data_IF_562910715467
#
_entry.id   IF_562910715467
#
_cell.length_a   1.000
_cell.length_b   1.000
_cell.length_c   1.000
_cell.angle_alpha   90.00
_cell.angle_beta   90.00
_cell.angle_gamma   90.00
#
_symmetry.space_group_name_H-M   'P 1'
#
loop_
_entity.id
_entity.type
_entity.pdbx_description
1 polymer ?
#
# COMPACT_ATOMS: atom_id res chain seq x y z
N UNK A 1 44.51 33.14 30.57
CA UNK A 1 44.37 32.73 28.97
C UNK A 1 42.60 32.68 29.41
N UNK A 2 41.54 33.74 28.59
CA UNK A 2 40.44 33.34 29.17
C UNK A 2 39.66 32.72 28.62
N UNK A 3 39.19 32.17 29.76
CA UNK A 3 37.04 31.27 29.06
C UNK A 3 36.49 31.80 28.29
N UNK A 4 35.87 31.70 27.37
CA UNK A 4 34.71 32.25 26.46
C UNK A 4 33.57 31.57 26.63
N UNK A 5 32.71 31.73 27.66
CA UNK A 5 31.57 31.38 28.18
C UNK A 5 30.47 31.76 26.68
N UNK A 6 29.91 31.16 25.95
CA UNK A 6 29.02 31.51 25.18
C UNK A 6 27.51 30.97 25.81
N UNK A 7 26.86 32.31 26.24
CA UNK A 7 25.14 32.81 26.86
C UNK A 7 24.16 31.96 25.85
N UNK A 8 23.44 31.25 26.26
CA UNK A 8 21.49 31.32 25.77
C UNK A 8 21.43 32.62 24.64
N UNK A 9 21.18 32.79 23.98
CA UNK A 9 19.84 33.49 23.16
C UNK A 9 18.45 32.97 22.49
N UNK A 10 17.21 33.05 23.57
CA UNK A 10 16.10 32.20 23.43
C UNK A 10 15.52 33.49 22.23
N UNK A 11 15.34 33.18 21.04
CA UNK A 11 14.44 34.02 19.81
C UNK A 11 13.10 33.60 20.76
N UNK A 12 12.60 34.92 20.86
CA UNK A 12 10.65 35.20 21.54
C UNK A 12 10.19 34.81 20.33
N UNK A 13 9.20 33.94 20.80
CA UNK A 13 8.25 33.66 19.47
C UNK A 13 6.88 35.30 19.92
N UNK A 14 6.55 35.48 18.78
CA UNK A 14 5.96 36.79 19.44
C UNK A 14 4.28 35.66 18.77
N UNK A 15 3.90 36.05 19.82
CA UNK A 15 1.88 35.11 19.83
C UNK A 15 1.51 36.21 19.14
N UNK A 16 1.77 36.46 17.79
CA UNK A 16 0.23 37.44 16.89
C UNK A 16 -0.55 36.61 16.62
N UNK A 17 -2.27 36.92 16.94
CA UNK A 17 -3.00 36.97 15.78
C UNK A 17 -3.92 35.88 15.89
N UNK A 18 -5.21 35.76 17.08
CA UNK A 18 -6.25 35.42 17.09
C UNK A 18 -6.82 36.12 15.59
N UNK A 19 -7.48 35.23 14.55
CA UNK A 19 -8.32 35.39 13.61
C UNK A 19 -9.05 34.40 13.09
N UNK A 20 -10.32 34.14 13.31
CA UNK A 20 -11.02 33.08 13.87
C UNK A 20 -12.44 33.72 13.30
N UNK A 21 -12.53 33.88 11.99
CA UNK A 21 -14.56 33.91 11.60
C UNK A 21 -14.21 33.74 9.85
N UNK A 22 -15.03 32.99 9.44
CA UNK A 22 -16.39 33.69 9.28
C UNK A 22 -17.36 32.20 9.67
N UNK A 23 -18.24 32.23 10.50
CA UNK A 23 -19.85 31.73 9.69
C UNK A 23 -20.48 32.08 8.56
N UNK A 24 -20.69 30.38 8.32
CA UNK A 24 -21.03 30.29 6.45
C UNK A 24 -22.42 29.05 6.83
N UNK A 25 -22.90 28.89 7.73
CA UNK A 25 -23.81 27.64 7.51
C UNK A 25 -25.13 28.18 6.52
N UNK A 26 -24.82 27.97 5.21
CA UNK A 26 -26.16 28.22 4.52
C UNK A 26 -26.93 26.97 4.38
N UNK A 27 -28.18 27.62 5.25
CA UNK A 27 -29.43 26.50 4.94
C UNK A 27 -29.91 26.88 3.07
N UNK A 28 -29.80 25.19 2.64
CA UNK A 28 -30.54 24.78 1.85
C UNK A 28 -31.93 23.55 2.80
N UNK A 29 -32.86 24.31 2.53
CA UNK A 29 -34.29 23.54 2.54
C UNK A 29 -34.11 23.36 1.42
N UNK A 30 -35.29 22.55 0.65
CA UNK A 30 -35.74 22.55 -0.72
C UNK A 30 -35.22 21.33 -1.02
N UNK A 31 -35.73 20.30 -1.25
CA UNK A 31 -37.40 19.86 -2.13
C UNK A 31 -37.95 18.90 -2.00
N UNK A 32 -38.80 18.43 -1.03
CA UNK A 32 -39.92 17.62 -1.36
C UNK A 32 -40.84 17.60 -2.50
N UNK A 33 -39.95 16.88 -3.32
CA UNK A 33 -40.71 16.59 -4.74
C UNK A 33 -41.55 15.21 -4.49
N UNK A 34 -42.39 15.06 -3.84
CA UNK A 34 -43.39 13.89 -5.04
C UNK A 34 -43.76 13.46 -6.04
N UNK A 35 -43.82 13.14 -7.16
CA UNK A 35 -44.80 12.58 -8.12
C UNK A 35 -44.32 11.52 -8.69
N UNK A 36 -45.19 10.80 -8.96
CA UNK A 36 -45.93 9.95 -9.90
C UNK A 36 -44.98 8.72 -10.27
N UNK A 37 -45.33 7.31 -9.53
CA UNK A 37 -46.00 6.67 -10.51
C UNK A 37 -46.45 6.97 -12.51
N UNK A 38 -45.09 5.88 -12.62
CA UNK A 38 -45.76 4.61 -13.91
C UNK A 38 -45.19 3.31 -14.02
N UNK A 39 -46.62 2.38 -13.25
CA UNK A 39 -46.74 1.34 -13.34
C UNK A 39 -46.21 1.28 -15.02
N UNK A 40 -45.53 0.71 -15.66
CA UNK A 40 -45.48 -0.11 -17.10
C UNK A 40 -45.50 -1.52 -16.55
N UNK A 41 -46.36 -2.19 -16.11
CA UNK A 41 -46.52 -3.41 -17.09
C UNK A 41 -46.09 -3.93 -18.46
N UNK A 42 -44.87 -4.47 -18.61
CA UNK A 42 -44.53 -5.38 -19.77
C UNK A 42 -44.77 -6.79 -19.26
N UNK A 43 -45.66 -7.38 -19.49
CA UNK A 43 -46.27 -8.59 -19.53
C UNK A 43 -44.90 -9.26 -20.83
N UNK A 44 -44.17 -10.07 -20.11
CA UNK A 44 -43.40 -11.05 -20.92
C UNK A 44 -44.09 -12.46 -20.81
N UNK A 45 -44.18 -13.07 -21.83
CA UNK A 45 -44.61 -14.35 -22.01
C UNK A 45 -43.86 -15.46 -21.42
N UNK A 46 -44.60 -16.25 -20.68
CA UNK A 46 -44.08 -17.39 -20.15
C UNK A 46 -43.65 -18.14 -21.33
N UNK A 47 -43.04 -18.43 -21.64
CA UNK A 47 -41.66 -19.40 -22.22
C UNK A 47 -41.67 -20.62 -21.75
N UNK A 48 -42.37 -21.60 -21.47
CA UNK A 48 -42.09 -22.91 -21.18
C UNK A 48 -40.91 -23.71 -21.70
N UNK A 49 -40.59 -24.32 -20.73
CA UNK A 49 -39.59 -25.95 -20.77
C UNK A 49 -38.25 -25.36 -21.40
N UNK A 50 -37.12 -25.26 -20.94
CA UNK A 50 -36.29 -26.45 -20.31
C UNK A 50 -35.57 -26.68 -19.20
N UNK A 51 -36.17 -27.08 -18.05
CA UNK A 51 -35.35 -27.63 -16.65
C UNK A 51 -34.30 -28.73 -17.53
N UNK A 52 -33.17 -28.72 -17.97
CA UNK A 52 -31.92 -29.29 -18.70
C UNK A 52 -31.75 -29.94 -16.92
N UNK A 53 -31.89 -31.34 -16.51
CA UNK A 53 -30.97 -31.67 -15.23
C UNK A 53 -29.78 -31.83 -15.63
N UNK A 54 -29.22 -31.21 -14.93
CA UNK A 54 -27.83 -30.85 -14.29
C UNK A 54 -27.54 -31.91 -13.80
N UNK A 55 -27.54 -33.50 -14.13
CA UNK A 55 -26.61 -33.97 -13.64
C UNK A 55 -26.07 -33.41 -12.01
N UNK A 56 -26.54 -34.45 -10.68
CA UNK A 56 -25.79 -33.49 -9.58
C UNK A 56 -24.53 -34.77 -9.43
N UNK A 57 -23.26 -34.54 -9.87
CA UNK A 57 -22.17 -35.13 -10.24
C UNK A 57 -20.91 -34.21 -10.15
N UNK A 58 -20.87 -33.17 -9.59
CA UNK A 58 -19.54 -32.68 -9.23
C UNK A 58 -19.43 -32.34 -7.51
N UNK A 59 -19.37 -33.55 -7.19
CA UNK A 59 -18.64 -34.25 -5.23
C UNK A 59 -17.34 -33.93 -5.42
N UNK A 60 -16.50 -34.37 -6.65
CA UNK A 60 -15.20 -35.29 -6.20
C UNK A 60 -14.15 -34.09 -6.55
N UNK A 61 -14.10 -33.08 -6.11
CA UNK A 61 -12.56 -32.11 -6.23
C UNK A 61 -12.64 -31.38 -5.71
N UNK A 62 -12.43 -31.63 -4.15
CA UNK A 62 -12.48 -30.43 -2.76
C UNK A 62 -11.46 -31.92 -1.56
N UNK A 63 -10.20 -32.44 -2.09
CA UNK A 63 -9.76 -34.07 -1.22
C UNK A 63 -8.37 -33.73 -1.64
N UNK A 64 -7.95 -33.07 -2.82
CA UNK A 64 -6.57 -33.23 -3.12
C UNK A 64 -5.53 -31.90 -2.64
N UNK A 65 -5.01 -32.41 -1.63
CA UNK A 65 -3.80 -31.28 -1.35
C UNK A 65 -3.80 -30.43 0.09
N UNK A 66 -4.47 -30.90 0.96
CA UNK A 66 -4.25 -30.58 2.50
C UNK A 66 -2.61 -30.99 2.98
N UNK A 67 -2.32 -32.17 2.66
CA UNK A 67 -1.39 -33.34 3.17
C UNK A 67 0.18 -32.91 2.74
N UNK A 68 0.12 -31.85 1.75
CA UNK A 68 1.64 -31.68 1.40
C UNK A 68 1.71 -30.19 1.69
N UNK A 69 1.56 -29.51 2.15
CA UNK A 69 1.83 -28.14 2.66
C UNK A 69 3.15 -28.02 3.89
N UNK A 70 4.19 -28.45 3.01
CA UNK A 70 5.42 -28.15 4.22
C UNK A 70 5.32 -26.98 4.82
N UNK A 71 5.48 -26.90 6.46
CA UNK A 71 5.80 -25.75 6.94
C UNK A 71 6.31 -25.34 6.67
N UNK A 72 6.33 -24.10 5.63
CA UNK A 72 7.52 -22.56 5.54
C UNK A 72 8.40 -22.78 6.41
N UNK A 73 10.27 -22.93 6.03
CA UNK A 73 11.06 -22.51 6.96
C UNK A 73 11.07 -21.40 7.87
N UNK A 74 11.41 -21.09 8.88
CA UNK A 74 11.11 -20.12 9.76
C UNK A 74 12.63 -19.59 9.79
N UNK A 75 12.28 -18.25 9.20
CA UNK A 75 13.62 -17.28 8.64
C UNK A 75 14.44 -17.36 9.97
N UNK A 76 15.72 -17.51 9.90
CA UNK A 76 16.84 -17.24 10.61
C UNK A 76 17.03 -15.29 10.55
N UNK A 77 16.07 -14.79 11.34
CA UNK A 77 16.07 -13.44 12.14
C UNK A 77 17.56 -13.41 12.50
N UNK A 78 18.83 -13.65 12.76
CA UNK A 78 19.45 -13.84 13.54
C UNK A 78 20.87 -13.81 12.66
N UNK A 79 20.48 -13.75 11.44
CA UNK A 79 21.40 -13.85 10.47
C UNK A 79 21.84 -12.40 10.25
N UNK A 80 23.34 -12.45 10.08
CA UNK A 80 24.13 -11.00 9.53
C UNK A 80 23.19 -10.12 8.52
N UNK A 81 22.80 -10.51 7.79
CA UNK A 81 21.89 -10.10 6.56
C UNK A 81 20.48 -9.27 6.97
N UNK A 82 20.14 -9.92 7.99
CA UNK A 82 18.54 -9.32 8.68
C UNK A 82 19.40 -8.18 9.67
N UNK A 83 19.80 -8.64 10.70
CA UNK A 83 20.61 -7.61 11.58
C UNK A 83 20.73 -6.06 10.95
N UNK A 84 21.83 -6.23 9.77
CA UNK A 84 22.22 -5.70 8.89
C UNK A 84 21.25 -4.54 8.39
N UNK A 85 20.15 -5.15 7.67
CA UNK A 85 18.73 -4.44 7.02
C UNK A 85 18.15 -3.99 7.57
N UNK A 86 18.21 -4.45 9.32
CA UNK A 86 17.28 -3.64 10.41
C UNK A 86 17.43 -2.49 10.74
N UNK A 87 19.40 -2.50 11.22
CA UNK A 87 20.48 -1.38 11.30
C UNK A 87 19.51 -0.18 10.60
N UNK A 88 20.09 -0.72 8.76
CA UNK A 88 19.98 0.38 7.97
C UNK A 88 18.27 1.13 8.07
N UNK A 89 17.08 0.49 8.81
CA UNK A 89 16.09 1.18 8.79
C UNK A 89 15.64 1.93 9.97
N UNK A 90 16.62 1.57 11.33
CA UNK A 90 16.62 2.02 11.89
C UNK A 90 17.55 3.44 11.97
N UNK A 91 18.52 3.57 11.18
CA UNK A 91 19.08 4.86 11.00
C UNK A 91 18.21 5.68 9.74
N UNK A 92 16.87 5.38 9.33
CA UNK A 92 16.45 6.03 8.22
C UNK A 92 15.01 6.50 8.11
N UNK A 93 14.44 5.52 9.04
CA UNK A 93 12.97 5.70 9.41
C UNK A 93 12.96 6.26 11.04
N UNK A 94 11.73 6.98 10.78
CA UNK A 94 11.75 8.22 11.45
C UNK A 94 10.79 6.80 12.85
N UNK A 95 11.18 6.95 13.99
CA UNK A 95 10.76 6.44 15.61
C UNK A 95 10.66 5.27 15.17
N UNK A 96 11.10 4.53 14.37
CA UNK A 96 11.39 2.80 14.13
C UNK A 96 12.40 2.38 15.18
N UNK A 97 11.48 0.74 15.82
CA UNK A 97 12.22 0.44 16.75
C UNK A 97 12.48 -0.75 16.21
N UNK A 98 13.85 -1.81 16.91
CA UNK A 98 14.53 -3.23 16.33
C UNK A 98 13.31 -4.19 15.79
N UNK A 99 12.32 -4.18 16.57
CA UNK A 99 11.23 -5.22 16.14
C UNK A 99 10.40 -4.65 15.06
N UNK A 100 9.78 -3.71 15.05
CA UNK A 100 9.19 -3.10 13.87
C UNK A 100 9.88 -2.98 12.82
N UNK A 101 11.15 -3.26 12.73
CA UNK A 101 12.14 -3.37 11.37
C UNK A 101 12.41 -4.89 11.34
N UNK A 102 12.25 -5.50 12.02
CA UNK A 102 12.68 -6.98 11.48
C UNK A 102 10.82 -7.45 11.13
N UNK A 103 9.84 -7.07 11.39
CA UNK A 103 8.27 -7.17 10.94
C UNK A 103 8.05 -6.95 9.73
N UNK A 104 8.90 -5.93 9.29
CA UNK A 104 8.34 -4.95 8.18
C UNK A 104 9.80 -5.86 6.73
N UNK A 105 10.67 -5.98 7.73
CA UNK A 105 11.31 -7.01 6.61
C UNK A 105 11.01 -8.47 6.68
N UNK A 106 10.43 -8.91 7.54
CA UNK A 106 9.57 -10.29 7.04
C UNK A 106 8.38 -9.94 6.12
N UNK A 107 7.51 -8.92 5.65
CA UNK A 107 6.78 -8.56 5.28
C UNK A 107 7.21 -7.95 3.45
N UNK A 108 8.66 -7.18 3.68
CA UNK A 108 8.96 -6.89 2.33
C UNK A 108 9.17 -7.82 1.66
N UNK A 109 10.15 -9.28 2.28
CA UNK A 109 10.41 -10.76 1.75
C UNK A 109 9.85 -11.94 1.85
N UNK A 110 8.74 -11.46 1.50
CA UNK A 110 7.67 -12.53 1.50
C UNK A 110 7.36 -14.06 2.63
N UNK A 111 8.09 -13.79 3.83
CA UNK A 111 8.06 -14.12 5.09
C UNK A 111 6.83 -14.46 5.69
N UNK A 112 5.96 -14.01 5.74
CA UNK A 112 4.28 -13.79 6.23
C UNK A 112 3.60 -14.02 5.30
N UNK A 113 2.38 -14.36 5.88
CA UNK A 113 1.16 -15.10 4.89
C UNK A 113 0.58 -14.14 4.20
N UNK A 114 0.73 -12.92 4.19
CA UNK A 114 0.17 -11.72 4.06
C UNK A 114 0.62 -11.21 2.87
N UNK A 115 2.24 -11.18 3.20
CA UNK A 115 3.24 -10.74 2.05
C UNK A 115 3.04 -11.82 0.80
N UNK A 116 3.22 -13.05 1.20
CA UNK A 116 3.16 -14.33 0.07
C UNK A 116 1.91 -14.23 -0.83
N UNK A 117 0.81 -13.53 -0.04
CA UNK A 117 -0.55 -13.49 -0.70
C UNK A 117 -0.21 -11.90 -2.07
N UNK A 118 0.63 -11.15 -1.11
CA UNK A 118 0.92 -10.00 -2.31
C UNK A 118 1.88 -9.99 -3.47
N UNK A 119 2.48 -10.71 -3.09
CA UNK A 119 4.05 -10.83 -4.14
C UNK A 119 3.28 -12.39 -5.10
N UNK A 120 2.36 -12.91 -4.97
CA UNK A 120 1.42 -14.05 -5.42
C UNK A 120 3.10 -14.94 -6.22
N UNK A 121 4.02 -15.62 -5.10
CA UNK A 121 5.05 -16.41 -5.43
C UNK A 121 6.24 -15.77 -6.62
N UNK A 122 5.78 -14.58 -6.59
CA UNK A 122 6.94 -14.10 -7.83
C UNK A 122 8.21 -14.22 -7.00
N UNK A 123 8.17 -13.79 -5.65
CA UNK A 123 9.43 -13.45 -4.59
C UNK A 123 9.19 -15.04 -4.02
N UNK A 124 10.55 -15.29 -3.66
CA UNK A 124 10.67 -16.68 -2.93
C UNK A 124 11.28 -16.06 -1.22
N UNK A 125 10.86 -16.81 -0.30
CA UNK A 125 11.64 -15.81 1.02
C UNK A 125 12.98 -16.45 0.80
N UNK A 126 13.77 -15.12 0.42
CA UNK A 126 14.72 -15.22 0.63
C UNK A 126 15.31 -13.69 1.72
N UNK A 127 16.29 -13.77 1.72
CA UNK A 127 17.00 -13.27 2.86
C UNK A 127 17.09 -11.40 2.90
N UNK A 128 16.74 -10.89 3.48
CA UNK A 128 17.08 -9.65 2.77
C UNK A 128 18.74 -8.76 2.23
N UNK A 129 18.64 -7.82 1.81
CA UNK A 129 20.15 -7.62 0.59
C UNK A 129 20.07 -5.59 1.77
N UNK A 130 21.25 -5.99 2.62
CA UNK A 130 21.03 -4.09 2.71
C UNK A 130 21.54 -3.23 2.65
N UNK A 131 21.92 -3.39 1.32
CA UNK A 131 22.63 -2.73 0.18
C UNK A 131 21.14 -1.96 -0.54
N UNK A 132 19.88 -2.90 -1.11
CA UNK A 132 19.28 -2.87 -1.60
C UNK A 132 17.77 -2.23 -0.50
N UNK A 133 17.55 -2.46 0.37
CA UNK A 133 17.22 -2.44 1.60
C UNK A 133 17.32 -0.62 1.76
N UNK A 134 18.64 -0.32 1.94
CA UNK A 134 19.36 0.95 2.17
C UNK A 134 18.55 2.06 0.81
N UNK A 135 18.76 1.30 -0.45
CA UNK A 135 18.39 2.33 -1.32
C UNK A 135 17.03 2.82 -1.89
N UNK A 136 15.73 1.91 -1.42
CA UNK A 136 14.67 1.91 -1.41
C UNK A 136 14.39 2.80 0.08
N UNK A 137 15.13 2.68 0.96
CA UNK A 137 14.51 3.19 2.29
C UNK A 137 15.02 5.16 2.01
N UNK A 138 15.95 4.93 1.73
CA UNK A 138 16.50 6.02 0.90
C UNK A 138 15.70 6.71 -0.10
N UNK A 139 15.26 6.40 -0.79
CA UNK A 139 14.01 6.70 -1.73
C UNK A 139 12.77 7.18 -0.89
N UNK A 140 12.35 6.43 -0.13
CA UNK A 140 11.71 6.81 0.91
C UNK A 140 11.79 8.05 1.26
N UNK A 141 13.10 8.26 2.06
CA UNK A 141 13.16 9.81 2.87
C UNK A 141 13.15 10.70 1.60
N UNK A 142 13.94 10.66 0.63
CA UNK A 142 13.78 11.89 -0.30
C UNK A 142 12.17 12.02 -1.01
N UNK A 143 10.96 11.18 0.01
CA UNK A 143 9.93 11.62 -0.48
C UNK A 143 9.24 11.71 0.35
N UNK A 144 10.06 11.99 1.52
CA UNK A 144 9.02 12.21 2.96
C UNK A 144 8.20 11.13 3.52
N UNK A 145 8.07 9.91 3.00
CA UNK A 145 7.40 8.98 3.54
C UNK A 145 8.28 7.72 4.25
N UNK A 146 9.69 7.90 4.76
CA UNK A 146 10.16 7.23 5.65
C UNK A 146 9.82 7.42 7.63
N UNK A 147 8.38 7.63 7.22
CA UNK A 147 7.68 7.60 8.47
C UNK A 147 7.32 5.80 9.23
N UNK A 148 7.57 5.87 10.27
CA UNK A 148 7.24 4.58 10.98
C UNK A 148 5.91 4.45 10.48
N UNK A 149 5.08 5.61 10.77
CA UNK A 149 3.05 5.42 10.52
C UNK A 149 3.29 4.85 9.16
N UNK A 150 3.93 5.67 8.30
CA UNK A 150 3.73 5.54 6.91
C UNK A 150 3.77 4.14 6.38
N UNK A 151 5.29 3.65 6.85
CA UNK A 151 6.00 2.00 6.48
C UNK A 151 4.82 1.03 7.04
N UNK A 152 4.62 1.09 8.46
CA UNK A 152 3.69 0.55 9.01
C UNK A 152 2.38 -0.01 8.34
N UNK A 153 1.81 0.67 7.42
CA UNK A 153 0.77 0.86 6.66
C UNK A 153 0.91 -0.12 5.22
N UNK A 154 2.08 -0.40 5.05
CA UNK A 154 2.78 -1.11 3.54
C UNK A 154 3.66 -1.18 3.68
N UNK A 155 4.58 -2.47 4.39
CA UNK A 155 6.07 -2.50 4.85
C UNK A 155 6.76 -3.37 3.67
N UNK A 156 5.54 -4.01 2.93
CA UNK A 156 6.19 -4.63 1.20
C UNK A 156 6.94 -3.95 0.51
N UNK A 157 6.74 -2.61 0.62
CA UNK A 157 7.42 -1.35 -0.10
C UNK A 157 8.93 -1.66 -0.04
N UNK A 158 9.43 -1.87 1.53
CA UNK A 158 11.21 -2.54 1.79
C UNK A 158 11.80 -3.51 0.49
N UNK A 159 10.72 -4.59 0.38
CA UNK A 159 11.03 -5.21 -1.01
C UNK A 159 11.14 -4.90 -1.94
N UNK A 160 10.55 -3.70 -2.74
CA UNK A 160 10.69 -3.11 -3.60
C UNK A 160 11.94 -2.82 -4.05
N UNK A 161 12.53 -2.39 -5.34
CA UNK A 161 13.67 -2.10 -5.82
C UNK A 161 13.45 -0.48 -5.93
N UNK A 162 14.32 0.45 -6.17
CA UNK A 162 14.04 1.95 -6.57
C UNK A 162 13.80 1.64 -8.16
N UNK A 163 14.25 0.47 -8.86
CA UNK A 163 14.04 0.73 -10.33
C UNK A 163 12.51 0.15 -10.33
N UNK A 164 11.49 -0.49 -9.69
CA UNK A 164 10.60 -1.07 -9.83
C UNK A 164 9.50 0.02 -8.99
N UNK A 165 9.70 1.08 -8.41
CA UNK A 165 9.12 1.84 -8.02
C UNK A 165 9.15 3.11 -9.07
N UNK A 166 10.54 3.68 -9.65
CA UNK A 166 9.96 4.19 -10.12
C UNK A 166 9.51 3.77 -12.28
N UNK A 167 9.64 2.76 -12.18
CA UNK A 167 8.63 2.10 -13.12
C UNK A 167 7.44 2.06 -13.32
N UNK A 168 6.78 1.55 -11.97
CA UNK A 168 5.60 1.75 -11.23
C UNK A 168 5.02 2.85 -11.58
N UNK A 169 5.87 4.13 -11.08
CA UNK A 169 5.36 5.16 -11.53
C UNK A 169 5.07 5.85 -13.03
N UNK A 170 5.33 5.22 -14.40
CA UNK A 170 4.77 5.14 -15.68
C UNK A 170 3.88 4.69 -16.04
N UNK A 171 3.64 3.63 -15.30
CA UNK A 171 2.07 3.14 -15.19
C UNK A 171 1.29 3.84 -14.52
N UNK A 172 1.08 5.30 -13.36
CA UNK A 172 0.12 5.86 -13.41
C UNK A 172 -0.57 6.41 -14.15
N UNK A 173 -1.89 6.82 -14.09
CA UNK A 173 -2.92 7.65 -14.89
C UNK A 173 -2.17 8.74 -15.26
N UNK A 174 -2.58 9.09 -16.77
CA UNK A 174 -2.02 11.17 -16.90
C UNK A 174 -2.54 12.17 -16.47
N UNK A 175 -3.71 11.79 -14.89
CA UNK A 175 -3.47 12.74 -13.64
C UNK A 175 -3.10 12.45 -12.60
N UNK A 176 -1.91 11.81 -12.73
CA UNK A 176 -1.17 11.34 -11.51
C UNK A 176 0.68 11.57 -12.02
N UNK A 177 0.55 11.89 -13.05
CA UNK A 177 1.92 11.68 -14.12
C UNK A 177 2.81 12.91 -13.47
N UNK A 178 2.06 14.25 -12.87
CA UNK A 178 3.40 15.52 -11.89
C UNK A 178 3.78 14.54 -10.84
N UNK A 179 5.19 14.96 -10.33
CA UNK A 179 5.52 14.32 -9.21
C UNK A 179 5.10 14.88 -7.70
N UNK A 180 4.56 15.95 -8.25
CA UNK A 180 3.74 16.38 -6.91
C UNK A 180 2.41 15.83 -6.34
N UNK A 181 1.20 15.09 -7.52
CA UNK A 181 0.30 15.25 -7.55
C UNK A 181 0.33 13.09 -6.97
N UNK A 182 1.68 12.58 -7.59
CA UNK A 182 1.79 11.22 -7.45
C UNK A 182 2.00 11.37 -5.74
N UNK A 183 3.30 12.11 -5.38
CA UNK A 183 4.00 11.92 -4.21
C UNK A 183 2.53 12.32 -2.95
N UNK A 184 1.71 13.05 -3.35
CA UNK A 184 0.61 13.24 -2.66
C UNK A 184 -0.25 12.10 -2.25
N UNK A 185 -0.87 11.52 -3.66
CA UNK A 185 -1.29 10.39 -3.29
C UNK A 185 -0.87 9.04 -3.28
N UNK A 186 0.31 8.96 -3.14
CA UNK A 186 1.44 7.95 -2.23
C UNK A 186 1.68 7.80 -0.79
N UNK A 187 1.22 8.66 -0.28
CA UNK A 187 1.31 9.48 0.71
C UNK A 187 0.55 9.32 1.74
N UNK A 188 -0.95 9.57 0.72
CA UNK A 188 -2.34 9.33 1.55
C UNK A 188 -2.90 7.37 1.26
N UNK A 189 -2.02 7.11 0.19
CA UNK A 189 -2.39 5.39 -0.23
C UNK A 189 -1.31 4.81 -0.52
N UNK A 190 -0.56 4.39 0.90
CA UNK A 190 0.63 3.56 0.55
C UNK A 190 0.89 2.53 -0.82
N UNK A 191 -0.56 1.99 -0.81
CA UNK A 191 -0.75 0.74 -1.66
C UNK A 191 -0.69 0.98 -2.59
N UNK A 192 -0.36 2.17 -3.26
CA UNK A 192 -0.36 2.39 -4.74
C UNK A 192 0.93 2.05 -5.46
N UNK A 193 1.95 1.93 -4.64
CA UNK A 193 3.49 1.38 -5.13
C UNK A 193 3.29 -0.06 -5.14
N UNK A 194 2.63 -0.83 -4.61
CA UNK A 194 2.05 -2.01 -4.50
C UNK A 194 1.37 -2.51 -5.93
N UNK A 195 0.47 -1.88 -5.96
CA UNK A 195 -0.62 -2.00 -7.35
C UNK A 195 0.36 -1.72 -8.69
N UNK A 196 1.63 -1.21 -8.31
CA UNK A 196 1.76 -1.05 -9.65
C UNK A 196 3.04 -2.05 -10.17
N UNK A 197 3.30 -2.71 -9.16
CA UNK A 197 3.97 -3.89 -9.29
C UNK A 197 2.76 -4.98 -9.84
N UNK A 198 1.57 -5.40 -9.44
CA UNK A 198 0.59 -5.78 -10.38
C UNK A 198 0.58 -5.26 -11.52
N UNK A 199 1.25 -4.24 -12.19
CA UNK A 199 1.04 -3.47 -13.73
C UNK A 199 1.95 -4.14 -14.06
N UNK A 200 3.26 -4.07 -13.24
CA UNK A 200 4.81 -4.14 -14.61
C UNK A 200 4.16 -5.13 -15.78
N UNK A 201 5.15 -5.00 -16.61
CA UNK A 201 5.32 -6.24 -17.79
C UNK A 201 5.19 -7.95 -17.83
N UNK A 202 6.14 -7.76 -16.63
CA UNK A 202 6.26 -9.37 -16.10
C UNK A 202 5.16 -9.83 -15.56
N UNK A 203 3.83 -8.84 -15.11
CA UNK A 203 3.18 -9.30 -14.40
C UNK A 203 1.61 -9.56 -15.13
N UNK A 204 1.38 -9.12 -16.68
CA UNK A 204 -0.09 -9.23 -17.65
C UNK A 204 -0.92 -9.23 -16.85
N UNK A 205 -1.23 -8.65 -15.74
CA UNK A 205 -2.37 -8.90 -14.97
C UNK A 205 -3.73 -8.04 -15.46
N UNK A 206 -3.42 -6.73 -15.35
CA UNK A 206 -4.19 -5.51 -15.32
C UNK A 206 -4.54 -5.06 -16.76
N UNK A 207 -3.85 -5.82 -17.87
CA UNK A 207 -4.48 -4.84 -19.85
C UNK A 207 -5.26 -4.17 -19.62
N UNK A 208 -4.99 -3.00 -19.30
CA UNK A 208 -6.00 -2.05 -19.64
C UNK A 208 -6.95 -1.31 -18.56
N UNK A 209 -6.96 -2.22 -17.32
CA UNK A 209 -7.92 -1.67 -15.88
C UNK A 209 -7.37 -0.98 -14.86
N UNK A 210 -6.77 -0.35 -15.51
CA UNK A 210 -5.79 0.93 -14.70
C UNK A 210 -6.31 1.90 -13.87
N UNK A 211 -7.65 2.48 -14.11
CA UNK A 211 -8.76 3.11 -13.47
C UNK A 211 -8.89 2.67 -12.63
N UNK A 212 -9.62 1.04 -12.43
CA UNK A 212 -10.12 0.52 -11.20
C UNK A 212 -8.72 -0.09 -9.90
N UNK A 213 -8.14 0.18 -10.63
CA UNK A 213 -6.72 0.07 -9.57
C UNK A 213 -6.04 1.49 -8.87
N UNK A 214 -6.32 2.39 -9.45
CA UNK A 214 -5.80 3.88 -8.93
C UNK A 214 -7.10 4.81 -8.84
N UNK A 215 -8.23 4.83 -8.93
CA UNK A 215 -9.81 5.17 -8.20
C UNK A 215 -9.99 4.41 -6.69
N UNK A 216 -9.13 5.27 -5.94
CA UNK A 216 -9.37 5.57 -4.90
C UNK A 216 -9.17 6.35 -3.88
#
# INVERSE_FOLDING_TARGET
>A
MALRLWWLQPTARRSLGLGFRPLGRKHLRSSLGSLLAVLALLSLPALSLQTSFVPAGYGGYRRVSQALRAKPAEPDLTSPAWVESAEVILDIIEDSTKEDALEWLQAGFAWTQKSRRFWRKLRSEAPPEPAAVRSTARWLQDKGLAQKAWVRRFPEVLGLSVKELEEGKKTAPSYLKSDEIYNKAIKSNPTLLGKNYDCLLEHESCQGRCSRCWNT
#
